data_IF_480910279184
#
_entry.id   IF_480910279184
#
_cell.length_a   1.000
_cell.length_b   1.000
_cell.length_c   1.000
_cell.angle_alpha   90.00
_cell.angle_beta   90.00
_cell.angle_gamma   90.00
#
_symmetry.space_group_name_H-M   'P 1'
#
loop_
_entity.id
_entity.type
_entity.pdbx_description
1 polymer ?
#
# COMPACT_ATOMS: atom_id res chain seq x y z
N UNK A 1 1.45 -9.09 22.51
CA UNK A 1 2.09 -8.00 21.52
C UNK A 1 0.94 -7.20 20.84
N UNK A 2 0.53 -7.59 19.95
CA UNK A 2 -0.67 -7.18 19.05
C UNK A 2 -1.99 -6.66 19.79
N UNK A 3 -2.39 -7.49 20.80
CA UNK A 3 -3.63 -6.67 21.92
C UNK A 3 -3.36 -5.67 22.43
N UNK A 4 -2.23 -5.43 23.08
CA UNK A 4 -1.59 -4.12 24.16
C UNK A 4 -1.54 -2.87 23.01
N UNK A 5 -0.63 -3.26 21.88
CA UNK A 5 -1.04 -2.26 21.15
C UNK A 5 -2.33 -1.67 20.43
N UNK A 6 -2.89 -2.73 20.19
CA UNK A 6 -4.19 -2.14 19.98
C UNK A 6 -5.43 -1.60 20.38
N UNK A 7 -5.48 -2.33 21.81
CA UNK A 7 -6.17 -1.78 23.08
C UNK A 7 -5.33 -0.24 23.84
N UNK A 8 -4.15 0.15 23.47
CA UNK A 8 -3.13 1.26 23.72
C UNK A 8 -3.90 2.33 22.95
N UNK A 9 -3.72 1.81 21.23
CA UNK A 9 -3.82 2.87 20.40
C UNK A 9 -5.13 3.59 20.33
N UNK A 10 -6.87 2.58 20.43
CA UNK A 10 -8.13 2.74 20.65
C UNK A 10 -8.08 3.46 21.84
N UNK A 11 -7.42 3.43 23.20
CA UNK A 11 -7.84 4.40 24.42
C UNK A 11 -7.26 5.72 23.92
N UNK A 12 -6.21 6.10 22.75
CA UNK A 12 -5.72 7.14 22.39
C UNK A 12 -7.01 8.02 21.15
N UNK A 13 -7.48 7.24 20.41
CA UNK A 13 -8.44 7.74 19.15
C UNK A 13 -9.01 6.54 19.12
N UNK A 14 -10.58 6.74 18.59
CA UNK A 14 -11.51 6.11 17.66
C UNK A 14 -10.59 5.52 16.38
N UNK A 15 -10.47 4.18 16.24
CA UNK A 15 -10.10 3.95 15.34
C UNK A 15 -10.58 4.22 13.96
N UNK A 16 -11.67 5.03 13.87
CA UNK A 16 -12.56 5.36 12.04
C UNK A 16 -12.27 6.85 12.56
N UNK A 17 -12.00 7.83 13.45
CA UNK A 17 -11.42 9.03 13.29
C UNK A 17 -9.53 8.95 12.85
N UNK A 18 -9.27 8.02 13.61
CA UNK A 18 -8.06 7.91 12.93
C UNK A 18 -7.56 7.68 11.20
N UNK A 19 -8.73 6.77 11.31
CA UNK A 19 -8.33 5.96 9.33
C UNK A 19 -8.59 7.19 8.45
N UNK A 20 -9.72 8.27 8.72
CA UNK A 20 -10.13 9.43 8.69
C UNK A 20 -9.19 10.22 8.29
N UNK A 21 -8.83 10.71 9.99
CA UNK A 21 -7.22 11.19 9.51
C UNK A 21 -6.34 11.32 8.68
N UNK A 22 -5.99 9.74 8.44
CA UNK A 22 -4.73 9.65 7.81
C UNK A 22 -5.01 9.71 6.30
N UNK A 23 -6.16 9.59 5.28
CA UNK A 23 -6.63 10.40 4.54
C UNK A 23 -6.57 11.32 3.73
N UNK A 24 -7.27 12.57 4.93
CA UNK A 24 -7.20 13.66 5.13
C UNK A 24 -5.80 14.72 5.04
N UNK A 25 -4.92 13.81 5.82
CA UNK A 25 -3.31 13.71 5.60
C UNK A 25 -2.98 13.80 4.35
N UNK A 26 -3.36 12.85 3.97
CA UNK A 26 -2.83 11.81 2.52
C UNK A 26 -3.17 13.22 1.63
N UNK A 27 -4.52 13.61 1.52
CA UNK A 27 -5.07 14.80 0.58
C UNK A 27 -3.81 16.03 1.13
N UNK A 28 -4.24 16.56 1.86
CA UNK A 28 -3.40 17.76 2.52
C UNK A 28 -1.65 17.93 1.72
N UNK A 29 -0.93 16.21 2.10
CA UNK A 29 0.09 16.24 1.80
C UNK A 29 -0.38 16.63 -0.13
N UNK A 30 -1.11 16.09 -0.78
CA UNK A 30 -1.26 15.83 -2.28
C UNK A 30 -1.72 17.57 -2.89
N UNK A 31 -2.25 18.40 -2.10
CA UNK A 31 -2.22 19.67 -2.51
C UNK A 31 -0.73 20.17 -2.36
N UNK A 32 -0.15 20.02 -1.25
CA UNK A 32 0.71 20.97 -1.09
C UNK A 32 2.10 20.28 -1.88
N UNK A 33 2.42 18.77 -2.55
CA UNK A 33 3.14 18.48 -3.50
C UNK A 33 2.73 17.95 -4.76
N UNK A 34 1.83 17.53 -5.22
CA UNK A 34 0.93 17.60 -6.74
C UNK A 34 0.22 18.92 -7.29
N UNK A 35 0.03 20.11 -6.50
CA UNK A 35 -0.59 21.07 -7.56
C UNK A 35 0.76 21.50 -8.60
N UNK A 36 -0.31 21.55 -9.75
CA UNK A 36 0.68 21.97 -11.06
C UNK A 36 1.32 21.28 -11.83
N UNK A 37 1.25 20.02 -11.13
CA UNK A 37 1.55 18.60 -11.90
C UNK A 37 0.89 18.30 -13.33
N UNK A 38 1.26 18.50 -14.45
CA UNK A 38 1.07 18.06 -15.72
C UNK A 38 0.28 16.52 -15.64
N UNK A 39 -0.79 16.54 -16.66
CA UNK A 39 -1.46 15.60 -16.54
C UNK A 39 -1.67 15.01 -15.41
N UNK A 40 -2.26 15.49 -14.27
CA UNK A 40 -2.54 14.87 -12.90
C UNK A 40 -3.99 14.25 -13.03
N UNK A 41 -4.94 15.01 -13.49
CA UNK A 41 -6.23 14.68 -13.68
C UNK A 41 -6.40 13.04 -14.11
N UNK A 42 -5.55 12.77 -15.58
CA UNK A 42 -5.25 11.46 -16.10
C UNK A 42 -4.70 10.54 -15.10
N UNK A 43 -3.63 10.87 -14.89
CA UNK A 43 -3.44 10.59 -13.16
C UNK A 43 -4.12 9.80 -12.49
N UNK A 44 -4.99 10.69 -11.94
CA UNK A 44 -6.38 10.37 -11.14
C UNK A 44 -7.15 9.22 -11.56
N UNK A 45 -7.33 9.58 -13.09
CA UNK A 45 -8.64 9.13 -13.76
C UNK A 45 -8.09 7.59 -13.37
N UNK A 46 -6.98 6.99 -14.04
CA UNK A 46 -6.50 5.48 -14.27
C UNK A 46 -6.63 5.43 -12.61
N UNK A 47 -5.67 6.03 -11.35
CA UNK A 47 -5.89 5.27 -10.27
C UNK A 47 -6.98 5.10 -9.32
N UNK A 48 -8.19 5.58 -10.17
CA UNK A 48 -9.62 5.62 -9.33
C UNK A 48 -10.02 3.83 -10.02
N UNK A 49 -9.82 4.21 -11.36
CA UNK A 49 -10.22 2.95 -12.33
C UNK A 49 -9.95 1.56 -11.45
N UNK A 50 -8.40 1.79 -11.59
CA UNK A 50 -8.29 0.65 -10.67
C UNK A 50 -8.94 0.54 -8.88
N UNK A 51 -8.78 1.76 -8.48
CA UNK A 51 -9.29 1.41 -7.09
C UNK A 51 -10.51 0.93 -7.18
N UNK A 52 -11.45 1.74 -8.00
CA UNK A 52 -12.90 1.48 -8.31
C UNK A 52 -13.41 -0.93 -8.57
N UNK A 53 -12.17 -1.03 -9.68
CA UNK A 53 -12.23 -2.51 -10.23
C UNK A 53 -11.37 -3.24 -8.84
N UNK A 54 -10.71 -2.91 -8.04
CA UNK A 54 -10.02 -3.44 -7.01
C UNK A 54 -11.39 -4.38 -5.85
N UNK A 55 -10.82 -5.78 -5.99
CA UNK A 55 -11.91 -6.50 -5.27
C UNK A 55 -11.59 -6.50 -3.71
N UNK A 56 -12.05 -5.81 -2.57
CA UNK A 56 -11.45 -6.37 -1.28
C UNK A 56 -11.59 -7.19 -0.59
N UNK A 57 -12.08 -8.21 -0.94
CA UNK A 57 -12.21 -9.65 -0.35
C UNK A 57 -11.18 -10.04 0.25
N UNK A 58 -11.00 -10.64 1.72
CA UNK A 58 -9.49 -10.62 2.31
C UNK A 58 -8.79 -9.71 2.51
N UNK A 59 -9.19 -8.92 1.72
CA UNK A 59 -7.78 -7.26 2.43
C UNK A 59 -8.73 -6.25 3.32
N UNK A 60 -8.79 -6.54 4.58
CA UNK A 60 -9.30 -6.41 5.98
C UNK A 60 -9.63 -4.33 5.97
N UNK A 61 -7.87 -4.12 6.02
CA UNK A 61 -7.45 -2.79 6.01
C UNK A 61 -7.88 -1.61 4.79
N UNK A 62 -7.25 -2.39 3.68
CA UNK A 62 -7.74 -1.90 2.40
C UNK A 62 -9.82 -1.27 2.21
N UNK A 63 -10.15 -2.93 2.23
CA UNK A 63 -11.83 -2.66 2.14
C UNK A 63 -12.53 -1.63 3.01
N UNK A 64 -11.87 -1.37 4.53
CA UNK A 64 -11.88 -0.24 5.78
C UNK A 64 -11.26 1.10 5.27
N UNK A 65 -10.52 0.74 4.94
CA UNK A 65 -10.16 2.71 3.88
C UNK A 65 -10.74 3.26 2.84
N UNK A 66 -10.93 2.14 1.90
CA UNK A 66 -11.91 2.64 0.77
C UNK A 66 -13.18 3.09 0.63
N UNK A 67 -13.59 2.81 2.25
CA UNK A 67 -15.32 3.54 2.43
C UNK A 67 -14.91 4.88 2.80
N UNK A 68 -13.77 5.74 2.96
CA UNK A 68 -13.29 6.89 3.96
C UNK A 68 -13.76 7.79 2.46
N UNK A 69 -14.54 8.92 2.69
CA UNK A 69 -14.75 9.77 1.72
C UNK A 69 -13.34 10.31 0.84
N UNK A 70 -13.00 10.94 -0.23
CA UNK A 70 -11.99 11.16 -1.23
C UNK A 70 -11.95 12.92 -1.60
N UNK A 71 -11.46 13.45 -1.48
CA UNK A 71 -11.07 14.14 -1.72
C UNK A 71 -12.05 14.98 -3.50
N UNK A 72 -12.18 16.14 -3.95
CA UNK A 72 -12.62 16.28 -4.85
C UNK A 72 -11.73 16.98 -6.00
N UNK A 73 -10.78 17.62 -5.69
CA UNK A 73 -9.88 18.58 -6.14
C UNK A 73 -8.86 17.08 -6.62
N UNK A 74 -7.76 16.89 -7.94
CA UNK A 74 -6.93 16.33 -8.27
C UNK A 74 -5.69 15.88 -7.09
N UNK A 75 -5.40 16.85 -7.28
CA UNK A 75 -4.29 17.19 -5.90
C UNK A 75 -4.54 16.02 -5.08
N UNK A 76 -5.45 16.46 -3.43
CA UNK A 76 -6.16 15.51 -2.95
C UNK A 76 -6.26 14.20 -3.01
N UNK A 77 -6.96 14.08 -4.11
CA UNK A 77 -7.23 13.06 -4.77
C UNK A 77 -6.16 12.12 -4.96
N UNK A 78 -5.09 12.33 -5.96
CA UNK A 78 -4.04 11.78 -6.33
C UNK A 78 -3.42 11.11 -4.98
N UNK A 79 -3.40 11.35 -4.08
CA UNK A 79 -2.66 10.78 -2.77
C UNK A 79 -3.38 10.05 -2.01
N UNK A 80 -4.85 10.56 -1.67
CA UNK A 80 -5.30 9.14 -1.29
C UNK A 80 -5.55 8.52 -2.27
N UNK A 81 -5.29 8.15 -3.43
CA UNK A 81 -5.24 6.95 -4.15
C UNK A 81 -3.95 6.28 -4.11
N UNK A 82 -2.94 7.13 -4.24
CA UNK A 82 -1.87 6.46 -4.19
C UNK A 82 -1.45 6.02 -2.54
N UNK A 83 -1.89 5.85 -1.48
CA UNK A 83 -2.67 5.74 -0.03
C UNK A 83 -3.07 4.04 -0.43
N UNK A 84 -4.19 4.14 -0.91
CA UNK A 84 -5.03 2.88 -1.45
C UNK A 84 -4.54 2.08 -1.78
N UNK A 85 -3.97 2.40 -3.13
CA UNK A 85 -3.63 1.06 -4.04
C UNK A 85 -2.46 0.55 -3.58
N UNK A 86 -1.36 1.37 -3.07
CA UNK A 86 -0.51 0.91 -1.59
C UNK A 86 -0.80 -0.12 -1.17
N UNK A 87 -1.83 0.32 -0.32
CA UNK A 87 -2.58 -0.55 1.13
C UNK A 87 -3.60 -2.00 0.12
N UNK A 88 -4.17 -1.59 -0.94
CA UNK A 88 -4.39 -3.04 -2.07
C UNK A 88 -3.21 -4.00 -2.27
N UNK A 89 -2.11 -3.52 -2.33
CA UNK A 89 -0.93 -4.20 -2.72
C UNK A 89 -0.22 -4.76 -1.53
N UNK A 90 -0.10 -3.87 -0.70
CA UNK A 90 0.02 -4.67 1.06
C UNK A 90 -0.43 -5.56 1.65
N UNK A 91 -1.91 -5.33 1.31
CA UNK A 91 -2.90 -6.53 2.01
C UNK A 91 -2.89 -7.79 1.51
N UNK A 92 -2.91 -7.77 -0.56
CA UNK A 92 -2.72 -8.63 -1.23
C UNK A 92 -1.30 -9.53 -1.19
N UNK A 93 0.21 -8.58 -0.60
CA UNK A 93 1.14 -9.33 -0.07
C UNK A 93 1.33 -10.15 0.74
N UNK A 94 0.53 -9.48 2.13
CA UNK A 94 0.43 -10.56 3.05
C UNK A 94 -0.37 -11.58 2.86
N UNK A 95 -1.07 -11.55 2.06
CA UNK A 95 -2.03 -13.23 1.78
C UNK A 95 -1.16 -13.60 0.96
N UNK A 96 -0.51 -13.61 0.06
CA UNK A 96 0.88 -14.01 -0.93
C UNK A 96 1.67 -14.88 0.22
N UNK A 97 2.54 -13.67 0.86
CA UNK A 97 3.24 -14.34 2.19
C UNK A 97 2.90 -15.27 2.70
N UNK A 98 1.61 -15.17 3.31
CA UNK A 98 1.06 -16.52 4.01
C UNK A 98 0.85 -18.17 3.11
N UNK A 99 0.34 -17.46 2.26
CA UNK A 99 0.61 -18.75 1.13
C UNK A 99 1.33 -19.47 0.60
N UNK A 100 2.55 -18.57 0.47
CA UNK A 100 4.06 -19.40 0.50
C UNK A 100 4.55 -19.80 1.41
N UNK A 101 4.10 -19.64 2.32
CA UNK A 101 4.72 -20.63 3.70
C UNK A 101 5.97 -19.43 4.35
N UNK A 102 5.60 -18.36 3.89
CA UNK A 102 6.94 -17.08 4.38
C UNK A 102 6.06 -16.33 5.70
N UNK A 103 6.78 -16.33 6.82
CA UNK A 103 6.23 -15.32 7.91
C UNK A 103 6.70 -13.74 7.59
N UNK A 104 5.51 -12.42 7.62
CA UNK A 104 6.58 -11.45 7.94
C UNK A 104 7.52 -10.97 8.51
N UNK A 105 8.17 -12.04 9.66
CA UNK A 105 9.12 -11.72 10.13
C UNK A 105 10.54 -12.18 8.78
N UNK A 106 10.29 -13.19 8.46
CA UNK A 106 11.12 -13.32 7.32
C UNK A 106 11.02 -12.68 6.23
N UNK A 107 10.00 -12.55 5.78
CA UNK A 107 10.18 -11.51 4.51
C UNK A 107 10.72 -9.58 4.69
N UNK A 108 10.99 -9.62 5.73
CA UNK A 108 11.11 -8.65 6.30
C UNK A 108 12.75 -8.52 6.57
N UNK A 109 13.02 -9.56 7.11
CA UNK A 109 14.27 -10.07 7.45
C UNK A 109 15.27 -10.21 5.45
N UNK A 110 14.58 -10.92 5.10
CA UNK A 110 15.55 -11.01 3.48
C UNK A 110 15.70 -9.18 3.48
N UNK A 111 14.78 -8.73 3.05
CA UNK A 111 14.89 -6.96 2.85
C UNK A 111 15.24 -6.48 3.31
N UNK A 112 15.30 -6.60 4.71
CA UNK A 112 16.09 -5.21 5.80
C UNK A 112 16.72 -5.94 6.93
N UNK A 113 17.81 -7.39 6.24
CA UNK A 113 18.29 -7.52 7.65
C UNK A 113 18.77 -6.99 8.83
N UNK A 114 19.30 -5.56 8.62
CA UNK A 114 19.96 -4.88 9.55
C UNK A 114 18.80 -4.49 10.57
N UNK A 115 17.36 -4.06 10.26
CA UNK A 115 16.17 -3.43 10.95
C UNK A 115 15.32 -4.59 11.98
N UNK A 116 15.66 -5.70 12.10
CA UNK A 116 15.15 -6.69 13.21
C UNK A 116 14.27 -6.14 14.25
N UNK A 117 15.43 -5.19 15.05
CA UNK A 117 15.28 -4.00 16.17
C UNK A 117 13.99 -3.51 15.94
N UNK A 118 14.19 -2.36 15.40
CA UNK A 118 13.35 -1.74 14.66
C UNK A 118 11.90 -2.45 13.89
N UNK A 119 11.90 -3.13 13.93
CA UNK A 119 10.03 -4.20 13.92
C UNK A 119 9.77 -4.72 15.12
N UNK A 120 10.64 -5.10 16.31
CA UNK A 120 10.13 -5.28 18.01
C UNK A 120 10.60 -6.56 18.15
N UNK A 121 11.21 -6.89 17.05
CA UNK A 121 12.06 -8.65 17.06
C UNK A 121 13.47 -8.25 18.23
N UNK A 122 13.95 -8.89 18.94
CA UNK A 122 15.34 -9.54 19.39
C UNK A 122 16.31 -10.20 18.32
N UNK A 123 17.54 -9.62 18.78
CA UNK A 123 18.61 -10.51 17.25
C UNK A 123 18.40 -11.54 17.65
N UNK A 124 18.51 -12.50 18.40
CA UNK A 124 18.20 -14.41 18.67
C UNK A 124 16.89 -14.25 18.22
N UNK A 125 15.99 -13.42 17.46
CA UNK A 125 14.86 -14.20 16.87
C UNK A 125 14.49 -13.95 15.54
N UNK A 126 15.80 -13.35 14.76
CA UNK A 126 16.41 -13.11 13.22
C UNK A 126 16.16 -14.40 12.68
N UNK A 127 15.18 -14.57 12.14
CA UNK A 127 15.15 -15.74 10.79
C UNK A 127 16.30 -15.79 10.02
N UNK A 128 16.82 -17.46 9.87
CA UNK A 128 18.04 -18.17 9.12
C UNK A 128 17.19 -18.16 7.78
N UNK A 129 18.04 -16.88 7.15
CA UNK A 129 17.72 -16.79 5.61
C UNK A 129 18.59 -17.77 4.72
N UNK A 130 17.39 -18.78 3.86
CA UNK A 130 17.75 -19.69 3.13
C UNK A 130 17.75 -19.80 1.59
N UNK A 131 17.90 -20.62 0.09
CA UNK A 131 17.36 -20.66 -0.65
C UNK A 131 15.97 -21.09 -0.73
N UNK A 132 15.62 -21.88 -0.50
CA UNK A 132 14.46 -21.91 0.24
C UNK A 132 13.43 -20.80 0.45
N UNK A 133 13.26 -19.81 1.55
CA UNK A 133 13.10 -18.63 1.67
C UNK A 133 13.27 -18.17 0.44
N UNK A 134 14.34 -17.57 -0.25
CA UNK A 134 14.40 -16.71 -1.31
C UNK A 134 13.41 -17.18 -2.44
N UNK A 135 13.40 -18.48 -2.78
CA UNK A 135 12.51 -19.24 -3.50
C UNK A 135 10.77 -19.12 -3.08
N UNK A 136 10.85 -19.21 -1.73
CA UNK A 136 9.11 -18.61 -1.06
C UNK A 136 8.72 -17.20 -1.54
N UNK A 137 9.98 -16.47 -0.82
CA UNK A 137 9.47 -15.00 -1.13
C UNK A 137 9.45 -14.58 -2.79
N UNK A 138 9.77 -14.97 -3.72
CA UNK A 138 9.72 -15.01 -5.36
C UNK A 138 8.55 -15.49 -5.44
N UNK A 139 8.21 -16.45 -4.93
CA UNK A 139 6.74 -17.18 -5.40
C UNK A 139 5.95 -16.12 -4.42
N UNK A 140 5.83 -15.82 -3.60
CA UNK A 140 5.11 -14.81 -2.82
C UNK A 140 4.88 -13.52 -3.93
N UNK A 141 5.88 -12.50 -4.26
CA UNK A 141 6.11 -11.58 -4.77
C UNK A 141 4.78 -12.04 -6.02
N UNK A 142 5.28 -13.18 -7.19
CA UNK A 142 4.23 -13.25 -8.15
C UNK A 142 3.06 -13.72 -7.96
N UNK A 143 2.79 -14.16 -6.72
CA UNK A 143 1.37 -14.04 -6.54
C UNK A 143 0.76 -12.93 -6.28
N UNK A 144 1.52 -11.97 -5.60
CA UNK A 144 0.71 -10.56 -4.75
C UNK A 144 0.67 -10.11 -6.10
N UNK A 145 1.68 -10.01 -7.73
CA UNK A 145 1.21 -9.35 -8.66
C UNK A 145 0.08 -10.27 -9.81
N UNK A 146 -0.30 -11.21 -9.21
CA UNK A 146 -1.38 -12.08 -9.84
C UNK A 146 -2.41 -11.57 -8.89
N UNK A 147 -2.89 -11.58 -7.47
CA UNK A 147 -4.01 -10.92 -7.35
C UNK A 147 -4.35 -9.18 -7.48
N UNK A 148 -3.21 -8.67 -7.58
CA UNK A 148 -3.39 -7.31 -7.78
C UNK A 148 -3.81 -6.86 -9.51
N UNK A 149 -3.02 -7.50 -9.97
CA UNK A 149 -3.73 -7.76 -11.89
C UNK A 149 -4.74 -7.51 -12.10
N UNK A 150 -5.82 -8.07 -11.56
CA UNK A 150 -7.09 -7.81 -12.14
C UNK A 150 -7.52 -6.43 -12.02
N UNK A 151 -7.45 -5.69 -11.01
CA UNK A 151 -7.46 -4.30 -11.09
C UNK A 151 -6.95 -2.97 -11.90
N UNK A 152 -6.22 -3.82 -12.40
CA UNK A 152 -4.95 -2.70 -13.42
C UNK A 152 -5.07 -3.33 -14.63
N UNK A 153 -6.00 -4.81 -15.41
CA UNK A 153 -6.62 -5.09 -16.64
C UNK A 153 -7.70 -4.20 -17.32
N UNK A 154 -8.49 -3.57 -16.32
CA UNK A 154 -9.36 -2.07 -16.67
C UNK A 154 -8.86 -1.26 -17.84
N UNK A 155 -7.42 -0.70 -17.03
CA UNK A 155 -6.91 -0.08 -18.10
C UNK A 155 -6.32 -0.10 -19.51
N UNK A 156 -6.45 0.59 -20.20
CA UNK A 156 -6.08 0.63 -21.73
C UNK A 156 -4.65 0.41 -21.63
N UNK A 157 -4.24 0.27 -22.76
CA UNK A 157 -2.62 0.39 -22.94
C UNK A 157 -2.21 2.06 -22.27
N UNK A 158 -3.17 2.65 -23.01
CA UNK A 158 -2.22 4.30 -22.87
C UNK A 158 -2.71 4.50 -21.72
N UNK A 159 -4.06 4.36 -21.26
CA UNK A 159 -4.16 4.79 -19.16
C UNK A 159 -2.86 3.78 -18.35
N UNK A 160 -2.29 2.68 -18.83
CA UNK A 160 -1.31 1.71 -17.87
C UNK A 160 -0.23 2.70 -18.45
N UNK A 161 0.37 3.24 -19.17
CA UNK A 161 1.50 4.13 -19.64
C UNK A 161 1.61 5.77 -18.73
N UNK A 162 0.12 6.08 -18.79
CA UNK A 162 -0.13 7.50 -18.25
C UNK A 162 -0.04 7.24 -16.68
N UNK A 163 -0.25 5.72 -15.81
CA UNK A 163 -0.54 5.71 -14.61
C UNK A 163 1.03 5.19 -14.11
N UNK A 164 1.89 4.55 -15.14
CA UNK A 164 3.57 3.99 -14.82
C UNK A 164 4.16 4.94 -14.59
N UNK A 165 4.32 6.24 -15.81
CA UNK A 165 5.20 7.15 -15.71
C UNK A 165 4.26 8.38 -14.53
N UNK A 166 3.20 8.60 -14.40
CA UNK A 166 2.38 9.39 -13.68
C UNK A 166 3.02 8.93 -12.19
N UNK A 167 2.91 7.80 -11.64
CA UNK A 167 3.26 7.57 -10.41
C UNK A 167 4.74 8.08 -10.06
N UNK A 168 5.87 7.93 -11.15
CA UNK A 168 7.15 7.96 -10.71
C UNK A 168 7.10 9.80 -10.65
N UNK A 169 6.52 10.45 -11.41
CA UNK A 169 6.51 11.65 -11.58
C UNK A 169 6.07 12.10 -9.82
N UNK A 170 5.19 11.55 -9.18
CA UNK A 170 4.11 11.60 -8.23
C UNK A 170 5.61 11.62 -7.10
N UNK A 171 6.43 10.41 -7.39
CA UNK A 171 6.98 10.07 -6.35
C UNK A 171 8.43 11.01 -6.28
N UNK A 172 9.11 11.67 -7.78
CA UNK A 172 9.81 12.19 -7.36
C UNK A 172 9.14 13.70 -6.84
N UNK A 173 8.20 14.24 -6.91
CA UNK A 173 7.46 15.74 -6.43
C UNK A 173 7.28 15.28 -4.65
N UNK A 174 6.83 14.01 -4.29
CA UNK A 174 6.97 13.77 -2.34
C UNK A 174 8.43 13.97 -1.99
N UNK A 175 9.60 13.97 -2.76
CA UNK A 175 10.94 14.30 -2.48
C UNK A 175 11.39 15.27 -2.55
N UNK A 176 10.99 16.39 -3.66
CA UNK A 176 11.39 17.84 -3.62
C UNK A 176 10.73 18.87 -1.72
#
# INVERSE_FOLDING_TARGET
MIGGIWEDAKAKCDPRAAGKAHLECAAALGRAKFTGIANLDAIVEALDAVNNAADPDGLSLYAAMRTEPLASDAPGRAMQLLALVREFRGAAHLIALRASGISTKTAHHIKRPDMVTQFGYTPEEAPVITDATHAAMTAAEKLTDALVEPAYAVLTEAQRTTLAEGVRTLAAALKA
#
